data_IF_272284922504
#
_entry.id   IF_272284922504
#
_cell.length_a   1.000
_cell.length_b   1.000
_cell.length_c   1.000
_cell.angle_alpha   90.00
_cell.angle_beta   90.00
_cell.angle_gamma   90.00
#
_symmetry.space_group_name_H-M   'P 1'
#
loop_
_entity.id
_entity.type
_entity.pdbx_description
1 polymer ?
#
# COMPACT_ATOMS: atom_id res chain seq x y z
N UNK A 1 7.18 36.88 51.00
CA UNK A 1 6.40 35.67 51.05
C UNK A 1 7.11 34.38 51.95
N UNK A 2 8.80 34.05 51.69
CA UNK A 2 8.84 33.12 52.37
C UNK A 2 9.50 33.92 53.41
N UNK A 3 10.09 35.29 53.08
CA UNK A 3 10.21 35.61 54.86
C UNK A 3 9.19 35.78 55.93
N UNK A 4 8.11 35.84 55.52
CA UNK A 4 6.47 36.26 56.62
C UNK A 4 6.54 34.66 56.39
N UNK A 5 6.28 33.35 56.05
CA UNK A 5 6.28 31.72 56.68
C UNK A 5 7.30 31.66 57.26
N UNK A 6 8.38 31.83 56.85
CA UNK A 6 9.74 31.26 57.96
C UNK A 6 9.23 31.49 59.71
N UNK A 7 8.43 32.47 60.28
CA UNK A 7 8.33 32.21 61.48
C UNK A 7 7.45 31.26 61.74
N UNK A 8 6.85 30.45 61.08
CA UNK A 8 5.38 29.15 61.63
C UNK A 8 6.14 27.72 61.86
N UNK A 9 7.52 27.68 61.44
CA UNK A 9 8.36 26.58 61.59
C UNK A 9 7.61 25.17 61.26
N UNK A 10 7.16 25.17 59.57
CA UNK A 10 7.00 24.10 58.96
C UNK A 10 7.58 23.10 58.82
N UNK A 11 7.31 21.97 58.50
CA UNK A 11 8.62 21.06 57.69
C UNK A 11 8.64 21.19 56.35
N UNK A 12 9.79 21.31 56.11
CA UNK A 12 10.52 21.40 54.27
C UNK A 12 9.31 21.51 53.35
N UNK A 13 8.54 20.21 53.19
CA UNK A 13 7.34 19.57 52.22
C UNK A 13 6.30 20.88 52.78
N UNK A 14 5.66 20.64 53.53
CA UNK A 14 4.65 21.62 53.42
C UNK A 14 5.07 23.14 53.29
N UNK A 15 5.60 23.84 54.09
CA UNK A 15 6.50 25.22 53.21
C UNK A 15 6.52 25.08 51.46
N UNK A 16 6.71 24.24 51.02
CA UNK A 16 6.92 24.55 49.81
C UNK A 16 5.81 24.19 49.33
N UNK A 17 4.45 23.23 49.24
CA UNK A 17 3.35 23.16 48.62
C UNK A 17 2.53 24.40 49.23
N UNK A 18 2.47 25.18 50.22
CA UNK A 18 1.61 26.17 50.99
C UNK A 18 2.38 27.72 50.52
N UNK A 19 3.74 27.47 49.73
CA UNK A 19 3.93 28.51 49.43
C UNK A 19 3.99 28.60 47.61
N UNK A 20 3.75 27.32 46.70
CA UNK A 20 3.64 27.25 45.69
C UNK A 20 1.64 27.79 45.47
N UNK A 21 0.77 26.96 46.51
CA UNK A 21 -0.32 27.51 45.87
C UNK A 21 -1.09 29.07 46.44
N UNK A 22 -0.23 29.39 47.98
CA UNK A 22 -0.40 30.86 47.52
C UNK A 22 0.02 31.63 46.56
N UNK A 23 1.02 31.12 45.94
CA UNK A 23 1.66 32.10 44.71
C UNK A 23 0.78 32.00 44.26
N UNK A 24 0.58 30.75 43.49
CA UNK A 24 -0.51 30.89 42.17
C UNK A 24 -1.41 31.65 42.73
N UNK A 25 -2.47 31.27 43.78
CA UNK A 25 -3.41 32.80 44.12
C UNK A 25 -3.02 33.93 44.22
N UNK A 26 -2.11 34.68 44.56
CA UNK A 26 -1.58 36.01 44.52
C UNK A 26 -1.30 36.51 42.91
N UNK A 27 -1.05 35.90 42.31
CA UNK A 27 -0.86 35.94 40.69
C UNK A 27 -1.71 35.81 39.78
N UNK A 28 -3.04 34.78 40.24
CA UNK A 28 -4.48 35.39 39.75
C UNK A 28 -4.76 36.81 39.72
N UNK A 29 -4.98 36.71 41.14
CA UNK A 29 -5.07 37.90 41.40
C UNK A 29 -4.72 38.98 41.32
N UNK A 30 -3.33 39.20 41.36
CA UNK A 30 -2.96 40.15 40.18
C UNK A 30 -3.07 40.27 38.51
N UNK A 31 -3.16 39.03 37.99
CA UNK A 31 -3.79 39.32 36.60
C UNK A 31 -5.21 39.51 36.87
N UNK A 32 -5.56 39.22 37.56
CA UNK A 32 -7.46 39.56 38.17
C UNK A 32 -7.34 41.28 37.88
N UNK A 33 -6.45 41.74 38.83
CA UNK A 33 -6.69 42.88 39.31
C UNK A 33 -6.21 44.10 37.53
N UNK A 34 -5.48 43.87 36.94
CA UNK A 34 -5.22 44.16 35.44
C UNK A 34 -6.17 44.14 34.80
N UNK A 35 -6.63 42.89 34.59
CA UNK A 35 -7.88 42.85 33.53
C UNK A 35 -8.90 43.38 33.83
N UNK A 36 -9.14 43.96 35.13
CA UNK A 36 -10.10 45.53 35.44
C UNK A 36 -9.27 46.40 35.42
N UNK A 37 -8.59 46.60 34.68
CA UNK A 37 -7.79 48.06 34.36
C UNK A 37 -7.50 48.47 35.11
N UNK A 38 -6.96 47.91 36.02
CA UNK A 38 -5.68 48.56 36.82
C UNK A 38 -4.27 49.09 36.54
N UNK A 39 -3.33 49.70 36.86
CA UNK A 39 -1.92 49.85 36.21
C UNK A 39 -1.13 48.73 37.09
N UNK A 40 -0.18 48.73 36.38
CA UNK A 40 0.78 47.38 37.24
C UNK A 40 1.73 47.71 38.57
N UNK A 41 1.22 48.69 38.39
CA UNK A 41 2.14 49.44 39.74
C UNK A 41 1.03 49.32 41.12
N UNK A 42 -0.30 49.63 40.55
CA UNK A 42 -1.28 49.96 41.72
C UNK A 42 -1.94 48.08 42.21
N UNK A 43 -1.76 47.23 40.84
CA UNK A 43 -1.88 45.81 41.35
C UNK A 43 -0.77 45.50 42.02
N UNK A 44 0.52 45.99 41.97
CA UNK A 44 1.44 45.15 42.74
C UNK A 44 1.52 45.79 43.57
N UNK A 45 1.34 47.09 43.77
CA UNK A 45 1.09 47.15 45.40
C UNK A 45 -0.18 47.28 46.49
N UNK A 46 -1.16 46.47 46.09
CA UNK A 46 -2.82 46.28 46.32
C UNK A 46 -2.11 44.90 47.01
N UNK A 47 -1.47 43.82 46.37
CA UNK A 47 -0.76 42.89 46.27
C UNK A 47 0.01 42.83 48.22
N UNK A 48 1.16 43.97 47.81
CA UNK A 48 2.08 43.81 48.80
C UNK A 48 1.52 44.14 50.34
N UNK A 49 0.53 45.29 50.13
CA UNK A 49 -0.23 45.75 51.09
C UNK A 49 -1.32 44.62 52.15
N UNK A 50 -1.31 43.76 51.40
CA UNK A 50 -2.25 42.70 51.44
C UNK A 50 -1.44 41.58 52.43
N UNK A 51 -0.40 41.06 51.55
CA UNK A 51 0.69 40.10 52.39
C UNK A 51 1.49 40.97 53.44
N UNK A 52 1.77 42.12 53.95
CA UNK A 52 2.39 42.76 55.00
C UNK A 52 1.16 43.15 56.17
N UNK A 53 -0.01 42.66 55.54
CA UNK A 53 -1.59 42.82 56.82
C UNK A 53 -1.29 41.41 57.34
N UNK A 54 -0.91 41.87 59.37
CA UNK A 54 -0.93 41.42 60.25
C UNK A 54 -2.57 39.88 59.91
N UNK A 55 -3.40 40.10 59.11
CA UNK A 55 -4.49 39.17 59.14
C UNK A 55 -3.54 37.72 58.29
N UNK A 56 -3.16 37.88 57.33
CA UNK A 56 -2.35 37.27 56.02
C UNK A 56 -1.96 35.81 57.03
N UNK A 57 -1.25 36.28 58.15
CA UNK A 57 -0.55 35.47 59.24
C UNK A 57 -1.52 34.51 60.22
N UNK A 58 -2.52 35.00 60.31
CA UNK A 58 -3.82 34.49 60.94
C UNK A 58 -4.63 33.51 60.18
N UNK A 59 -4.61 34.21 58.69
CA UNK A 59 -5.44 33.15 57.97
C UNK A 59 -4.88 31.72 57.58
N UNK A 60 -3.45 31.82 57.40
CA UNK A 60 -2.86 30.78 56.95
C UNK A 60 -2.77 30.16 58.05
N UNK A 61 -2.81 30.25 59.55
CA UNK A 61 -2.92 29.48 60.81
C UNK A 61 -3.91 28.43 61.11
N UNK A 62 -4.95 29.77 60.62
CA UNK A 62 -6.40 29.14 60.90
C UNK A 62 -6.79 28.10 59.87
N UNK A 63 -6.15 28.21 58.55
CA UNK A 63 -6.30 27.12 57.30
C UNK A 63 -5.72 25.53 57.97
N UNK A 64 -4.61 25.91 58.24
CA UNK A 64 -3.76 24.83 58.73
C UNK A 64 -4.30 23.87 60.07
N UNK A 65 -4.84 24.48 61.01
CA UNK A 65 -5.82 24.21 61.91
C UNK A 65 -6.99 23.78 61.53
N UNK A 66 -7.55 23.41 60.53
CA UNK A 66 -8.90 22.65 60.03
C UNK A 66 -8.08 21.44 59.62
N UNK A 67 -8.86 20.11 60.30
CA UNK A 67 -8.71 19.06 59.79
C UNK A 67 -9.99 18.81 58.53
N UNK A 68 -9.02 18.32 57.48
CA UNK A 68 -9.64 18.31 56.29
C UNK A 68 -10.82 17.45 56.38
N UNK A 69 -11.93 17.40 55.68
CA UNK A 69 -13.06 17.19 56.19
C UNK A 69 -13.41 15.26 56.09
N UNK A 70 -13.67 14.91 56.93
CA UNK A 70 -14.00 13.39 56.83
C UNK A 70 -14.74 12.96 55.60
N UNK A 71 -13.89 12.71 54.73
CA UNK A 71 -14.76 12.05 53.69
C UNK A 71 -15.27 10.45 54.63
N UNK A 72 -16.33 10.01 53.87
CA UNK A 72 -17.40 8.93 54.44
C UNK A 72 -16.41 7.76 54.24
N UNK A 73 -16.87 7.09 54.93
CA UNK A 73 -15.92 5.22 55.28
C UNK A 73 -16.39 4.87 53.54
N UNK A 74 -15.61 4.61 52.87
CA UNK A 74 -15.36 2.95 51.92
C UNK A 74 -14.09 2.93 52.20
N UNK A 75 -14.19 1.55 52.12
CA UNK A 75 -13.34 0.84 52.93
C UNK A 75 -11.73 1.13 52.48
N UNK A 76 -10.41 0.95 53.03
CA UNK A 76 -8.98 1.30 52.89
C UNK A 76 -8.85 0.20 52.39
N UNK A 77 -7.13 0.55 51.57
CA UNK A 77 -5.83 0.40 51.77
C UNK A 77 -5.03 0.97 52.09
N UNK A 78 -4.06 0.54 53.17
CA UNK A 78 -2.55 1.44 52.95
C UNK A 78 -2.03 1.59 52.05
N UNK A 79 -0.94 2.76 52.07
CA UNK A 79 0.05 2.96 51.34
C UNK A 79 0.83 1.61 50.90
N UNK A 80 0.58 0.79 50.60
CA UNK A 80 1.68 -0.99 50.54
C UNK A 80 1.77 -0.70 48.66
N UNK A 81 2.59 -0.14 47.50
CA UNK A 81 3.48 -1.09 47.02
C UNK A 81 2.82 -1.67 45.57
N UNK A 82 2.02 -0.66 45.18
CA UNK A 82 1.68 -1.43 43.86
C UNK A 82 2.30 -0.39 42.54
N UNK A 83 2.90 -0.36 41.75
CA UNK A 83 3.66 0.03 40.30
C UNK A 83 2.31 0.20 39.89
N UNK A 84 3.04 1.04 38.11
CA UNK A 84 1.54 1.97 37.76
C UNK A 84 0.77 1.17 37.23
N UNK A 85 0.42 -0.50 37.52
CA UNK A 85 -0.66 -0.76 36.94
C UNK A 85 -1.36 -1.36 37.86
N UNK A 86 -1.69 -0.55 39.02
CA UNK A 86 -2.83 -1.09 39.78
C UNK A 86 -4.42 -0.62 40.32
N UNK A 87 -4.16 1.15 39.39
CA UNK A 87 -5.21 2.00 38.67
C UNK A 87 -6.17 1.12 37.66
N UNK A 88 -5.29 0.61 36.48
CA UNK A 88 -5.70 0.17 35.09
C UNK A 88 -7.02 -0.60 35.18
N UNK A 89 -7.16 -1.26 35.91
CA UNK A 89 -8.81 -1.84 35.75
C UNK A 89 -9.89 -0.96 36.31
N UNK A 90 -9.80 -0.55 37.20
CA UNK A 90 -10.88 0.42 37.37
C UNK A 90 -11.00 1.74 36.56
N UNK A 91 -10.19 2.35 36.02
CA UNK A 91 -9.54 2.92 34.91
C UNK A 91 -10.70 2.54 33.78
N UNK A 92 -10.55 1.11 33.21
CA UNK A 92 -10.88 0.72 32.06
C UNK A 92 -12.73 0.16 32.65
N UNK A 93 -12.56 0.02 33.48
CA UNK A 93 -14.42 0.31 34.27
C UNK A 93 -14.99 1.73 33.82
N UNK A 94 -14.15 2.47 34.60
CA UNK A 94 -14.75 4.12 34.14
C UNK A 94 -15.04 4.47 33.00
N UNK A 95 -13.90 4.19 32.26
CA UNK A 95 -14.15 4.39 30.84
C UNK A 95 -14.85 3.54 29.68
N UNK A 96 -15.20 2.33 29.82
CA UNK A 96 -16.16 1.53 29.34
C UNK A 96 -17.39 1.92 29.97
N UNK A 97 -18.14 2.63 31.24
CA UNK A 97 -19.48 3.09 31.57
C UNK A 97 -19.39 4.27 30.73
N UNK A 98 -17.92 5.39 30.42
CA UNK A 98 -18.57 6.61 29.62
C UNK A 98 -18.66 6.30 28.17
N UNK A 99 -17.96 5.52 27.77
CA UNK A 99 -18.44 5.16 26.77
C UNK A 99 -19.79 4.53 26.19
N UNK A 100 -20.26 4.14 27.09
CA UNK A 100 -21.68 3.29 27.28
C UNK A 100 -22.71 4.46 27.25
N UNK A 101 -22.12 5.94 28.14
CA UNK A 101 -23.17 6.71 28.02
C UNK A 101 -23.26 7.94 27.33
N UNK A 102 -21.92 7.95 26.20
CA UNK A 102 -22.07 8.98 25.38
C UNK A 102 -22.10 8.11 23.48
N UNK A 103 -23.16 7.39 23.58
CA UNK A 103 -23.19 6.93 22.48
C UNK A 103 -23.18 7.06 21.32
N UNK A 104 -23.58 8.22 20.83
CA UNK A 104 -23.14 9.11 19.67
C UNK A 104 -21.36 9.23 19.39
N UNK A 105 -20.78 9.98 20.41
CA UNK A 105 -19.21 10.01 20.41
C UNK A 105 -18.83 8.86 20.44
N UNK A 106 -19.19 7.87 20.75
CA UNK A 106 -18.33 6.61 20.90
C UNK A 106 -18.59 5.94 19.83
N UNK A 107 -19.40 5.62 19.17
CA UNK A 107 -20.14 5.51 17.61
C UNK A 107 -18.74 6.47 16.60
N UNK A 108 -19.45 7.60 16.62
CA UNK A 108 -17.88 8.08 15.87
C UNK A 108 -16.74 7.93 16.45
N UNK A 109 -16.16 7.71 17.43
CA UNK A 109 -15.18 7.27 17.37
C UNK A 109 -14.33 6.13 17.29
N UNK A 110 -15.30 4.94 17.40
CA UNK A 110 -14.94 3.65 16.64
C UNK A 110 -15.05 3.74 15.39
N UNK A 111 -16.10 4.13 14.78
CA UNK A 111 -16.27 4.30 13.34
C UNK A 111 -14.87 4.92 12.39
N UNK A 112 -14.45 5.92 13.25
CA UNK A 112 -13.30 7.00 12.91
C UNK A 112 -12.18 5.90 13.23
N UNK A 113 -11.63 5.53 13.90
CA UNK A 113 -10.46 4.47 14.51
C UNK A 113 -10.66 2.69 13.51
N UNK A 114 -11.87 2.37 13.34
CA UNK A 114 -12.07 1.71 12.74
C UNK A 114 -11.81 2.19 11.03
N UNK A 115 -12.15 2.46 10.53
CA UNK A 115 -11.72 3.25 9.22
C UNK A 115 -10.17 3.61 8.90
N UNK A 116 -9.43 4.44 10.11
CA UNK A 116 -8.06 4.65 9.68
C UNK A 116 -7.44 3.02 10.14
N UNK A 117 -7.64 1.86 11.25
CA UNK A 117 -7.07 1.00 11.46
C UNK A 117 -6.97 0.17 9.95
N UNK A 118 -8.51 -0.13 9.93
CA UNK A 118 -9.06 -0.61 8.17
C UNK A 118 -7.79 -0.57 7.13
N UNK A 119 -8.06 0.87 6.49
CA UNK A 119 -7.43 1.64 5.70
C UNK A 119 -6.29 1.42 5.68
N UNK A 120 -5.30 1.58 6.84
CA UNK A 120 -4.22 1.14 7.28
C UNK A 120 -3.34 -0.21 6.66
N UNK A 121 -4.46 -0.84 7.18
CA UNK A 121 -4.10 -2.63 7.33
C UNK A 121 -4.07 -3.28 6.19
N UNK A 122 -5.28 -1.98 4.84
CA UNK A 122 -5.56 -2.49 3.79
C UNK A 122 -4.32 -2.41 2.61
N UNK A 123 -3.93 -0.90 2.86
CA UNK A 123 -2.34 -0.57 2.34
C UNK A 123 -1.60 -1.13 2.63
N UNK A 124 -1.39 -1.57 3.72
CA UNK A 124 0.35 -2.25 3.87
C UNK A 124 0.18 -3.39 3.46
N UNK A 125 -1.25 -4.04 3.43
CA UNK A 125 -1.37 -5.79 2.88
C UNK A 125 -0.92 -5.47 1.86
N UNK A 126 -1.73 -4.62 0.98
CA UNK A 126 -1.28 -4.10 -0.43
C UNK A 126 0.05 -4.15 -0.74
N UNK A 127 0.61 -3.25 -0.02
CA UNK A 127 2.23 -2.52 -0.10
C UNK A 127 2.68 -3.62 0.51
N UNK A 128 2.77 -5.01 1.16
CA UNK A 128 3.67 -5.91 1.54
C UNK A 128 3.51 -6.73 0.32
N UNK A 129 2.41 -6.98 0.16
CA UNK A 129 1.85 -8.56 -1.25
C UNK A 129 2.50 -7.93 -2.06
N UNK A 130 2.65 -6.61 -2.58
CA UNK A 130 2.94 -6.19 -4.25
C UNK A 130 4.74 -5.71 -4.16
N UNK A 131 5.10 -5.44 -2.55
CA UNK A 131 6.44 -4.91 -2.76
C UNK A 131 7.59 -5.78 -1.82
N UNK A 132 6.85 -6.42 -1.48
CA UNK A 132 7.89 -7.44 -0.29
C UNK A 132 7.76 -8.67 -0.57
N UNK A 133 6.54 -9.71 -0.92
CA UNK A 133 6.94 -10.88 -1.71
C UNK A 133 7.23 -11.20 -2.88
N UNK A 134 8.39 -11.67 -3.05
CA UNK A 134 9.57 -11.64 -4.86
C UNK A 134 8.18 -12.48 -5.35
N UNK A 135 8.03 -12.48 -6.69
CA UNK A 135 7.26 -13.10 -7.37
C UNK A 135 7.51 -14.43 -7.65
N UNK A 136 6.89 -15.37 -7.59
CA UNK A 136 7.22 -16.63 -6.70
C UNK A 136 7.11 -17.37 -8.56
N UNK A 137 8.55 -17.12 -9.09
CA UNK A 137 9.18 -17.61 -10.27
C UNK A 137 10.47 -17.93 -10.47
N UNK A 138 10.79 -18.24 -11.21
CA UNK A 138 12.28 -18.56 -11.26
C UNK A 138 13.43 -18.12 -11.14
N UNK A 139 14.59 -17.46 -10.46
CA UNK A 139 15.31 -16.22 -10.24
C UNK A 139 14.61 -15.04 -10.71
N UNK A 140 14.11 -14.37 -10.00
CA UNK A 140 13.62 -13.19 -10.21
C UNK A 140 13.85 -11.84 -10.52
N UNK A 141 15.55 -12.26 -9.56
CA UNK A 141 16.59 -11.56 -9.93
C UNK A 141 17.54 -10.85 -11.55
N UNK A 142 16.88 -11.86 -12.11
CA UNK A 142 17.50 -11.88 -13.67
C UNK A 142 16.13 -11.40 -14.34
N UNK A 143 14.69 -11.81 -13.72
CA UNK A 143 13.65 -10.64 -14.85
C UNK A 143 14.31 -9.47 -15.07
N UNK A 144 13.74 -8.98 -16.04
CA UNK A 144 13.40 -7.19 -16.01
C UNK A 144 12.72 -7.36 -17.08
N UNK A 145 12.05 -6.15 -17.15
CA UNK A 145 10.63 -5.75 -17.90
C UNK A 145 11.49 -4.61 -18.99
N UNK A 146 10.57 -4.46 -20.10
CA UNK A 146 11.23 -3.98 -21.15
C UNK A 146 9.62 -2.90 -21.37
N UNK A 147 10.28 -2.06 -21.60
CA UNK A 147 9.02 -0.41 -21.67
C UNK A 147 9.57 0.13 -23.20
N UNK A 148 8.64 0.71 -24.00
CA UNK A 148 8.82 1.38 -24.73
C UNK A 148 8.82 3.15 -23.80
N UNK A 149 9.92 3.93 -24.98
CA UNK A 149 10.00 5.34 -24.21
C UNK A 149 10.06 5.98 -25.37
N UNK A 150 9.66 7.59 -24.83
CA UNK A 150 9.60 8.43 -26.52
C UNK A 150 10.07 9.26 -25.68
N UNK A 151 11.51 9.92 -26.30
CA UNK A 151 12.55 11.30 -26.25
C UNK A 151 11.70 11.95 -26.35
N UNK A 152 10.91 12.16 -27.49
CA UNK A 152 9.85 13.57 -27.41
C UNK A 152 8.87 13.69 -26.79
N UNK A 153 8.22 12.26 -25.82
CA UNK A 153 7.13 12.76 -25.18
C UNK A 153 7.54 11.98 -23.48
N UNK A 154 8.78 12.43 -23.19
CA UNK A 154 8.76 12.26 -21.82
C UNK A 154 8.06 12.45 -21.02
N UNK A 155 7.65 13.09 -20.83
CA UNK A 155 6.74 13.64 -19.69
C UNK A 155 5.09 12.70 -19.84
N UNK A 156 4.95 12.52 -21.08
CA UNK A 156 3.91 11.43 -21.04
C UNK A 156 3.80 9.94 -20.43
N UNK A 157 2.66 9.35 -19.67
CA UNK A 157 2.78 8.21 -19.10
C UNK A 157 4.28 7.64 -18.30
N UNK A 158 5.22 8.96 -17.53
CA UNK A 158 6.34 8.73 -17.06
C UNK A 158 7.58 8.53 -17.73
N UNK A 159 7.25 8.25 -18.94
CA UNK A 159 8.15 7.84 -19.98
C UNK A 159 8.41 6.54 -20.34
N UNK A 160 7.39 5.74 -19.35
CA UNK A 160 6.83 4.11 -19.81
C UNK A 160 6.06 3.61 -20.08
N UNK A 161 5.49 3.29 -21.29
CA UNK A 161 4.99 2.49 -22.41
C UNK A 161 4.94 1.07 -22.58
N UNK A 162 3.61 0.46 -22.11
CA UNK A 162 3.85 -0.90 -22.95
C UNK A 162 4.53 -0.36 -25.07
N UNK A 163 4.98 -2.01 -24.78
CA UNK A 163 5.30 -2.28 -26.47
C UNK A 163 4.06 -3.22 -27.46
N UNK A 164 4.81 -2.72 -28.44
CA UNK A 164 3.91 -3.08 -29.95
C UNK A 164 4.43 -4.61 -30.29
N UNK A 165 3.40 -5.51 -30.66
CA UNK A 165 3.79 -6.66 -30.81
C UNK A 165 5.14 -6.87 -31.82
N UNK A 166 4.95 -6.21 -33.12
CA UNK A 166 6.49 -6.29 -33.69
C UNK A 166 7.50 -5.97 -33.36
N UNK A 167 7.72 -5.17 -32.04
CA UNK A 167 8.96 -4.14 -31.73
C UNK A 167 9.12 -5.25 -30.82
N UNK A 168 8.39 -5.93 -30.07
CA UNK A 168 8.43 -7.14 -28.94
C UNK A 168 9.71 -7.99 -29.47
N UNK A 169 8.78 -8.37 -31.02
CA UNK A 169 9.72 -9.39 -31.51
C UNK A 169 11.25 -9.25 -32.09
N UNK A 170 11.10 -8.38 -32.85
CA UNK A 170 12.56 -7.72 -33.20
C UNK A 170 13.77 -7.49 -31.47
N UNK A 171 12.91 -7.22 -30.12
CA UNK A 171 13.66 -7.21 -29.40
C UNK A 171 14.05 -8.52 -29.11
N UNK A 172 13.30 -9.45 -28.71
CA UNK A 172 13.22 -10.86 -28.41
C UNK A 172 14.59 -11.37 -29.80
N UNK A 173 14.37 -11.34 -30.51
CA UNK A 173 15.24 -12.13 -31.88
C UNK A 173 16.78 -11.26 -31.90
N UNK A 174 17.07 -10.32 -31.68
CA UNK A 174 17.61 -9.04 -31.56
C UNK A 174 18.78 -8.88 -30.54
N UNK A 175 17.99 -9.31 -29.35
CA UNK A 175 18.39 -9.35 -27.98
C UNK A 175 19.29 -10.22 -27.63
N UNK A 176 19.56 -11.84 -28.94
CA UNK A 176 19.85 -13.00 -27.49
C UNK A 176 21.04 -13.01 -27.41
N UNK A 177 21.78 -11.48 -27.76
CA UNK A 177 23.46 -11.68 -27.11
C UNK A 177 23.08 -11.39 -25.48
N UNK A 178 22.01 -10.27 -24.77
CA UNK A 178 21.89 -10.57 -23.93
C UNK A 178 20.59 -11.01 -22.87
N UNK A 179 19.53 -11.38 -23.84
CA UNK A 179 18.51 -11.68 -23.46
C UNK A 179 19.06 -13.34 -23.49
N UNK A 180 18.14 -14.11 -22.27
CA UNK A 180 17.95 -15.72 -22.39
C UNK A 180 16.84 -16.05 -22.83
N UNK A 181 15.42 -15.00 -22.99
CA UNK A 181 14.41 -15.27 -23.41
C UNK A 181 13.75 -14.00 -23.07
N UNK A 182 12.61 -13.78 -23.79
CA UNK A 182 11.31 -12.75 -23.58
C UNK A 182 10.25 -12.97 -23.84
N UNK A 183 9.36 -12.72 -23.31
CA UNK A 183 7.58 -13.24 -23.34
C UNK A 183 7.20 -11.82 -23.60
N UNK A 184 5.46 -11.66 -24.33
CA UNK A 184 4.69 -10.48 -24.23
C UNK A 184 3.48 -11.33 -23.44
N UNK A 185 2.51 -10.47 -23.07
CA UNK A 185 1.44 -10.88 -21.83
C UNK A 185 0.65 -8.85 -22.46
N UNK A 186 -0.54 -9.85 -22.16
CA UNK A 186 -1.85 -8.61 -22.07
C UNK A 186 -3.22 -9.12 -21.49
N UNK A 187 -3.17 -8.41 -20.58
CA UNK A 187 -5.11 -8.73 -19.71
C UNK A 187 -5.81 -8.37 -20.93
N UNK A 188 -6.54 -9.36 -21.48
CA UNK A 188 -8.17 -9.29 -21.76
C UNK A 188 -9.38 -9.55 -20.81
N UNK A 189 -10.27 -8.94 -21.37
CA UNK A 189 -11.60 -9.06 -21.01
C UNK A 189 -12.12 -10.31 -21.66
N UNK A 190 -13.08 -11.43 -20.33
CA UNK A 190 -13.24 -12.55 -21.45
C UNK A 190 -14.53 -13.36 -20.74
N UNK A 191 -15.62 -13.66 -21.37
CA UNK A 191 -16.80 -13.99 -21.14
C UNK A 191 -16.44 -15.65 -21.00
N UNK A 192 -16.45 -16.17 -19.60
CA UNK A 192 -16.90 -17.30 -18.98
C UNK A 192 -17.68 -18.14 -19.22
N UNK A 193 -18.39 -19.23 -19.94
CA UNK A 193 -19.29 -20.01 -20.02
C UNK A 193 -19.47 -21.31 -19.15
N UNK A 194 -18.49 -21.91 -19.16
CA UNK A 194 -18.59 -23.40 -18.74
C UNK A 194 -18.40 -23.65 -17.25
N UNK A 195 -19.15 -24.20 -16.74
CA UNK A 195 -18.88 -25.13 -14.78
C UNK A 195 -19.75 -23.71 -14.13
N UNK A 196 -20.99 -23.20 -14.95
CA UNK A 196 -21.43 -22.72 -13.97
C UNK A 196 -22.52 -21.37 -14.60
N UNK A 197 -23.00 -20.66 -14.27
CA UNK A 197 -23.71 -19.17 -15.02
C UNK A 197 -21.99 -18.56 -15.95
N UNK A 198 -22.82 -18.04 -16.93
CA UNK A 198 -21.94 -16.92 -17.78
C UNK A 198 -21.14 -15.68 -16.49
N UNK A 199 -19.98 -15.47 -16.44
CA UNK A 199 -19.62 -14.97 -15.72
C UNK A 199 -17.92 -14.13 -16.29
N UNK A 200 -18.08 -12.97 -16.39
CA UNK A 200 -16.75 -12.11 -16.83
C UNK A 200 -15.39 -12.26 -16.18
N UNK A 201 -14.90 -12.81 -17.07
CA UNK A 201 -13.07 -12.75 -16.10
C UNK A 201 -12.32 -12.03 -16.69
N UNK A 202 -11.19 -11.83 -16.29
CA UNK A 202 -9.88 -11.12 -16.78
C UNK A 202 -9.29 -11.93 -16.91
N UNK A 203 -8.20 -12.25 -18.24
CA UNK A 203 -7.57 -13.73 -18.56
C UNK A 203 -6.29 -12.87 -19.21
N UNK A 204 -5.14 -13.40 -19.38
CA UNK A 204 -3.90 -12.68 -20.41
C UNK A 204 -3.83 -13.37 -21.10
N UNK A 205 -3.53 -13.19 -22.50
CA UNK A 205 -2.68 -13.72 -24.07
C UNK A 205 -1.89 -13.28 -23.40
N UNK A 206 -1.00 -14.76 -24.09
CA UNK A 206 0.71 -15.11 -23.37
C UNK A 206 1.24 -15.47 -24.53
N UNK A 207 2.70 -15.14 -24.91
CA UNK A 207 3.30 -15.99 -25.72
C UNK A 207 3.54 -17.23 -25.26
N UNK A 208 3.81 -17.98 -26.34
CA UNK A 208 4.03 -19.56 -25.96
C UNK A 208 4.99 -19.90 -24.76
N UNK A 209 6.17 -18.76 -24.86
CA UNK A 209 7.25 -19.19 -24.28
C UNK A 209 7.33 -18.60 -22.60
N UNK A 210 6.10 -18.13 -22.36
CA UNK A 210 5.98 -17.13 -20.94
C UNK A 210 6.09 -18.02 -19.84
N UNK A 211 5.30 -19.47 -19.28
CA UNK A 211 5.47 -20.37 -18.39
C UNK A 211 6.81 -20.34 -18.38
N UNK A 212 7.47 -21.40 -19.19
CA UNK A 212 9.07 -21.69 -19.29
C UNK A 212 9.96 -20.46 -18.90
N UNK A 213 9.70 -19.28 -19.83
CA UNK A 213 10.56 -17.92 -19.49
C UNK A 213 10.32 -17.97 -17.50
N UNK A 214 9.20 -17.77 -17.04
CA UNK A 214 9.62 -17.51 -15.56
C UNK A 214 9.69 -18.86 -14.72
N UNK A 215 9.67 -20.13 -15.21
CA UNK A 215 9.96 -21.11 -14.50
C UNK A 215 8.66 -21.70 -13.59
N UNK A 216 7.52 -21.44 -14.54
CA UNK A 216 6.42 -21.85 -13.58
C UNK A 216 6.23 -23.10 -14.25
N UNK A 217 5.77 -24.42 -13.69
CA UNK A 217 5.43 -25.51 -14.20
C UNK A 217 3.74 -25.38 -13.78
N UNK A 218 3.21 -26.38 -13.78
CA UNK A 218 1.35 -26.55 -13.88
C UNK A 218 1.56 -27.50 -12.52
N UNK A 219 0.11 -27.23 -11.58
CA UNK A 219 0.21 -28.56 -10.53
C UNK A 219 -0.84 -29.97 -11.08
N UNK A 220 -1.08 -28.76 -12.29
CA UNK A 220 -2.08 -30.42 -13.13
C UNK A 220 -2.17 -30.46 -14.41
N UNK A 221 -1.60 -31.41 -15.47
CA UNK A 221 -1.67 -31.20 -16.90
C UNK A 221 -0.14 -30.68 -16.95
N UNK A 222 0.09 -29.29 -18.08
CA UNK A 222 1.15 -29.08 -18.36
C UNK A 222 0.75 -27.49 -18.62
N UNK A 223 1.67 -26.70 -18.53
CA UNK A 223 1.62 -25.12 -19.42
C UNK A 223 2.06 -25.31 -20.87
N UNK A 224 2.17 -23.80 -22.37
CA UNK A 224 2.77 -23.65 -22.84
C UNK A 224 3.96 -23.73 -22.98
N UNK A 225 4.48 -23.90 -23.79
CA UNK A 225 5.92 -24.28 -24.08
C UNK A 225 6.30 -24.09 -25.38
N UNK A 226 5.26 -23.46 -26.16
CA UNK A 226 5.36 -23.24 -27.70
C UNK A 226 6.78 -22.12 -28.38
N UNK A 227 6.98 -22.51 -29.73
CA UNK A 227 8.02 -21.72 -30.08
C UNK A 227 7.47 -20.30 -30.53
N UNK A 228 8.65 -19.67 -31.04
CA UNK A 228 8.29 -18.20 -31.45
C UNK A 228 7.71 -18.25 -33.20
N UNK A 229 7.76 -19.51 -33.73
CA UNK A 229 6.99 -19.58 -34.95
C UNK A 229 5.49 -19.86 -34.75
N UNK A 230 5.47 -20.71 -33.87
CA UNK A 230 3.82 -21.20 -33.41
C UNK A 230 2.97 -20.26 -32.89
N UNK A 231 3.62 -19.00 -32.29
CA UNK A 231 2.98 -17.40 -31.91
C UNK A 231 2.61 -17.13 -32.98
N UNK A 232 3.00 -17.37 -34.48
CA UNK A 232 2.31 -16.73 -35.28
C UNK A 232 1.54 -17.29 -36.41
N UNK A 233 1.54 -18.83 -35.60
CA UNK A 233 0.24 -19.43 -36.56
C UNK A 233 -1.11 -19.47 -35.85
N UNK A 234 -1.58 -18.26 -36.74
CA UNK A 234 -3.26 -17.82 -36.18
C UNK A 234 -4.21 -18.84 -35.72
N UNK A 235 -4.83 -18.83 -34.51
CA UNK A 235 -6.11 -19.77 -34.28
C UNK A 235 -5.01 -20.82 -34.12
N UNK A 236 -3.99 -21.50 -34.16
CA UNK A 236 -3.47 -22.64 -33.61
C UNK A 236 -3.24 -22.75 -32.19
N UNK A 237 -3.43 -24.29 -31.57
CA UNK A 237 -3.50 -24.32 -30.21
C UNK A 237 -4.59 -23.74 -29.88
N UNK A 238 -5.82 -23.68 -29.43
CA UNK A 238 -7.06 -23.55 -29.27
C UNK A 238 -7.13 -24.00 -27.66
N UNK A 239 -6.14 -23.63 -26.87
CA UNK A 239 -5.90 -24.24 -25.48
C UNK A 239 -5.46 -23.34 -24.54
N UNK A 240 -6.53 -23.27 -23.09
CA UNK A 240 -6.08 -22.72 -22.12
C UNK A 240 -5.57 -23.27 -20.76
N UNK A 241 -4.71 -22.38 -20.29
CA UNK A 241 -3.86 -23.17 -18.44
C UNK A 241 -5.10 -21.99 -17.43
N UNK A 242 -5.68 -22.53 -16.65
CA UNK A 242 -6.35 -22.16 -15.72
C UNK A 242 -5.43 -21.58 -14.40
N UNK A 243 -5.92 -20.24 -13.92
CA UNK A 243 -5.75 -20.83 -12.28
C UNK A 243 -5.88 -21.11 -11.38
N UNK A 244 -5.10 -21.21 -10.43
CA UNK A 244 -5.84 -22.51 -9.26
C UNK A 244 -7.39 -22.09 -9.07
N UNK A 245 -7.16 -20.52 -8.62
CA UNK A 245 -8.73 -20.44 -8.04
C UNK A 245 -9.84 -20.59 -8.69
N UNK A 246 -9.69 -20.31 -10.39
CA UNK A 246 -10.74 -20.48 -11.05
C UNK A 246 -10.69 -22.40 -10.84
N UNK A 247 -9.63 -22.65 -11.30
CA UNK A 247 -10.42 -24.23 -11.13
C UNK A 247 -11.15 -24.31 -9.60
N UNK A 248 -10.34 -23.97 -8.93
CA UNK A 248 -11.12 -24.27 -7.18
C UNK A 248 -12.55 -24.14 -7.30
N UNK A 249 -12.73 -22.89 -7.52
CA UNK A 249 -14.10 -22.16 -7.16
C UNK A 249 -14.65 -22.10 -8.35
N UNK A 250 -14.83 -22.50 -9.42
CA UNK A 250 -15.84 -23.04 -10.94
C UNK A 250 -15.53 -24.47 -11.34
N UNK A 251 -14.63 -25.26 -10.78
CA UNK A 251 -14.41 -26.30 -11.38
C UNK A 251 -14.14 -27.56 -10.11
N UNK A 252 -14.60 -27.03 -9.10
CA UNK A 252 -14.54 -27.89 -7.91
C UNK A 252 -13.22 -28.61 -7.60
N UNK A 253 -12.12 -27.99 -8.09
CA UNK A 253 -10.77 -28.58 -8.30
C UNK A 253 -10.99 -29.90 -8.76
N UNK A 254 -11.49 -30.48 -9.93
CA UNK A 254 -11.72 -31.46 -10.35
C UNK A 254 -10.24 -31.82 -11.51
N UNK A 255 -9.70 -32.78 -10.61
CA UNK A 255 -8.13 -33.35 -12.69
C UNK A 255 -8.83 -33.66 -13.61
N UNK A 256 -9.81 -34.03 -13.68
CA UNK A 256 -10.31 -34.63 -15.07
C UNK A 256 -10.51 -33.62 -15.84
N UNK A 257 -10.69 -32.29 -15.65
CA UNK A 257 -10.95 -30.91 -16.10
C UNK A 257 -9.90 -31.22 -17.29
N UNK A 258 -8.53 -31.16 -17.11
CA UNK A 258 -7.44 -31.49 -18.11
C UNK A 258 -7.54 -32.39 -19.14
N UNK A 259 -7.87 -31.39 -20.30
CA UNK A 259 -8.08 -32.42 -21.78
C UNK A 259 -9.50 -32.16 -22.07
N UNK A 260 -10.20 -31.58 -21.22
CA UNK A 260 -11.77 -31.38 -21.79
C UNK A 260 -11.77 -29.69 -21.98
N UNK A 261 -12.68 -29.90 -22.30
CA UNK A 261 -12.80 -28.17 -23.58
C UNK A 261 -13.96 -27.42 -22.02
N UNK A 262 -13.46 -26.18 -22.46
CA UNK A 262 -14.36 -25.18 -21.85
C UNK A 262 -14.65 -24.29 -22.85
N UNK A 263 -15.58 -22.99 -22.77
CA UNK A 263 -15.86 -22.00 -23.55
C UNK A 263 -15.71 -20.60 -23.24
N UNK A 264 -14.75 -20.44 -23.98
CA UNK A 264 -14.55 -18.73 -23.75
C UNK A 264 -14.64 -17.93 -24.78
N UNK A 265 -15.65 -16.85 -24.24
CA UNK A 265 -16.41 -16.04 -25.99
C UNK A 265 -16.52 -16.98 -26.71
N UNK A 266 -17.77 -17.87 -26.52
CA UNK A 266 -18.72 -18.84 -27.50
C UNK A 266 -17.08 -19.64 -28.47
N UNK A 267 -16.82 -19.49 -27.39
CA UNK A 267 -14.65 -20.34 -28.72
C UNK A 267 -14.76 -21.49 -27.29
N UNK A 268 -14.33 -22.56 -27.76
CA UNK A 268 -13.84 -23.88 -27.26
C UNK A 268 -12.41 -24.22 -27.15
N UNK A 269 -12.16 -24.40 -26.33
CA UNK A 269 -10.95 -23.96 -25.67
C UNK A 269 -10.16 -25.56 -24.70
N UNK A 270 -9.57 -26.44 -25.13
CA UNK A 270 -8.87 -27.51 -24.59
C UNK A 270 -8.18 -27.10 -23.03
N UNK A 271 -8.25 -27.69 -22.27
CA UNK A 271 -7.61 -27.29 -20.79
C UNK A 271 -6.74 -27.79 -20.73
N UNK A 272 -5.32 -27.72 -20.86
CA UNK A 272 -3.59 -27.49 -20.71
C UNK A 272 -3.80 -28.41 -19.41
N UNK A 273 -3.47 -27.01 -18.47
CA UNK A 273 -3.40 -27.53 -17.24
C UNK A 273 -3.90 -26.26 -16.17
N UNK A 274 -3.56 -26.36 -15.26
CA UNK A 274 -3.95 -25.39 -13.98
C UNK A 274 -2.08 -25.32 -12.96
N UNK A 275 -2.34 -23.84 -13.04
CA UNK A 275 -0.98 -23.18 -12.63
C UNK A 275 -0.99 -23.83 -10.86
N UNK A 276 0.20 -23.53 -10.36
CA UNK A 276 0.44 -23.63 -8.92
C UNK A 276 -0.37 -22.61 -8.06
N UNK A 277 -0.97 -22.93 -6.77
CA UNK A 277 -1.43 -22.17 -5.45
C UNK A 277 -0.45 -21.24 -5.94
N UNK A 278 -1.06 -20.05 -5.74
CA UNK A 278 -0.46 -18.35 -5.63
C UNK A 278 0.69 -17.68 -6.87
N UNK A 279 0.32 -18.49 -7.84
CA UNK A 279 0.80 -18.32 -9.23
C UNK A 279 0.04 -17.28 -9.40
N UNK A 280 0.01 -15.77 -9.88
CA UNK A 280 -0.87 -14.58 -10.17
C UNK A 280 -0.25 -13.79 -11.28
N UNK A 281 0.69 -14.48 -12.37
CA UNK A 281 1.36 -14.04 -13.67
C UNK A 281 2.31 -12.83 -12.77
N UNK A 282 2.55 -12.35 -13.50
CA UNK A 282 3.87 -10.85 -13.68
C UNK A 282 3.23 -9.69 -12.74
N UNK A 283 2.04 -9.62 -13.26
CA UNK A 283 1.16 -8.28 -12.75
C UNK A 283 0.86 -8.71 -11.43
N UNK A 284 1.40 -7.35 -10.14
CA UNK A 284 1.12 -7.94 -8.86
C UNK A 284 -0.83 -6.98 -8.77
N UNK A 285 -1.15 -6.45 -9.43
CA UNK A 285 -2.34 -5.59 -9.16
C UNK A 285 -3.53 -6.66 -9.66
N UNK A 286 -3.50 -7.36 -10.53
CA UNK A 286 -4.62 -8.08 -11.22
C UNK A 286 -4.03 -9.71 -11.42
N UNK A 287 -4.66 -10.81 -10.87
CA UNK A 287 -3.98 -11.98 -11.13
C UNK A 287 -4.86 -12.43 -11.99
N UNK A 288 -4.78 -12.68 -13.22
CA UNK A 288 -5.51 -13.15 -14.35
C UNK A 288 -6.09 -14.67 -13.73
N UNK A 289 -7.71 -14.96 -14.09
CA UNK A 289 -7.72 -16.52 -13.84
C UNK A 289 -7.73 -17.26 -14.81
N UNK A 290 -6.78 -17.12 -16.10
CA UNK A 290 -6.61 -17.70 -17.02
C UNK A 290 -5.87 -17.16 -17.97
N UNK A 291 -4.82 -18.79 -18.73
CA UNK A 291 -3.80 -17.82 -19.92
C UNK A 291 -4.18 -18.55 -20.94
N UNK A 292 -4.63 -17.91 -22.43
CA UNK A 292 -4.57 -17.87 -23.45
C UNK A 292 -3.14 -17.60 -24.63
N UNK A 293 -2.52 -18.55 -25.36
CA UNK A 293 -1.52 -18.34 -26.26
C UNK A 293 -1.77 -17.01 -27.34
N UNK A 294 -0.32 -16.74 -28.18
CA UNK A 294 -0.94 -15.06 -28.27
C UNK A 294 -1.21 -15.80 -29.75
N UNK A 295 -1.22 -16.94 -30.90
CA UNK A 295 -1.61 -17.50 -31.70
C UNK A 295 -3.32 -17.39 -31.56
N UNK A 296 -3.93 -17.37 -30.23
CA UNK A 296 -5.46 -17.08 -30.48
C UNK A 296 -6.14 -15.83 -30.28
N UNK A 297 -5.23 -15.12 -30.80
CA UNK A 297 -5.44 -13.46 -30.80
C UNK A 297 -6.71 -13.41 -31.77
N UNK A 298 -6.76 -13.67 -32.41
CA UNK A 298 -7.91 -13.47 -33.49
C UNK A 298 -9.26 -14.14 -33.26
N UNK A 299 -9.20 -14.34 -32.24
CA UNK A 299 -10.63 -15.15 -31.77
C UNK A 299 -11.00 -14.70 -30.87
N UNK A 300 -10.18 -13.92 -29.82
CA UNK A 300 -10.23 -13.05 -28.60
C UNK A 300 -10.20 -11.77 -28.67
N UNK A 301 -9.18 -11.23 -29.32
CA UNK A 301 -9.25 -9.79 -29.18
C UNK A 301 -10.62 -9.46 -29.86
N UNK A 302 -11.10 -7.84 -29.93
CA UNK A 302 -11.68 -7.29 -30.40
C UNK A 302 -11.29 -5.59 -30.28
N UNK A 303 -12.34 -5.05 -31.04
CA UNK A 303 -11.85 -3.68 -31.64
C UNK A 303 -10.63 -3.02 -31.83
N UNK A 304 -10.01 -2.08 -30.82
CA UNK A 304 -8.84 -1.34 -31.44
C UNK A 304 -7.71 -2.09 -31.29
N UNK A 305 -7.82 -3.33 -29.97
CA UNK A 305 -6.74 -4.73 -29.75
C UNK A 305 -6.32 -5.38 -31.34
N UNK A 306 -7.62 -5.44 -31.74
CA UNK A 306 -7.68 -6.64 -32.58
C UNK A 306 -7.39 -6.07 -33.78
N UNK A 307 -7.24 -4.81 -34.28
CA UNK A 307 -7.25 -4.31 -35.27
C UNK A 307 -5.69 -3.92 -35.66
N UNK A 308 -5.21 -3.86 -34.15
CA UNK A 308 -3.56 -3.19 -34.59
C UNK A 308 -2.90 -4.25 -33.54
N UNK A 309 -3.38 -5.27 -33.68
CA UNK A 309 -1.93 -6.02 -32.82
C UNK A 309 -0.92 -6.22 -33.32
N UNK A 310 -0.56 -6.50 -35.08
CA UNK A 310 0.38 -6.48 -35.72
C UNK A 310 0.68 -5.02 -35.88
N UNK A 311 0.02 -4.01 -36.10
CA UNK A 311 0.72 -2.79 -35.83
C UNK A 311 1.78 -2.13 -35.16
N UNK A 312 2.93 -1.52 -35.85
CA UNK A 312 4.06 -1.45 -35.10
C UNK A 312 4.03 0.02 -33.96
N UNK A 313 2.88 0.35 -34.64
CA UNK A 313 2.45 2.06 -33.67
C UNK A 313 1.65 1.98 -32.48
N UNK A 314 0.80 0.47 -32.50
CA UNK A 314 0.01 0.37 -31.26
C UNK A 314 0.61 -0.35 -29.79
N UNK A 315 0.97 0.11 -28.95
CA UNK A 315 1.57 0.34 -27.80
C UNK A 315 0.44 -0.77 -27.17
N UNK A 316 0.63 -2.33 -26.74
CA UNK A 316 -0.62 -3.27 -26.65
C UNK A 316 0.11 -3.90 -25.33
N UNK A 317 1.25 -4.37 -25.02
CA UNK A 317 1.81 -5.69 -25.04
C UNK A 317 2.92 -5.42 -23.63
N UNK A 318 2.63 -5.87 -22.88
CA UNK A 318 3.80 -5.82 -21.25
C UNK A 318 4.70 -6.41 -21.99
N UNK A 319 6.06 -6.44 -21.50
CA UNK A 319 7.06 -7.19 -22.06
C UNK A 319 8.31 -7.63 -21.22
N UNK A 320 7.86 -8.98 -20.43
CA UNK A 320 9.10 -9.52 -19.63
C UNK A 320 10.13 -10.09 -20.41
N UNK A 321 11.34 -10.10 -19.86
CA UNK A 321 12.83 -10.83 -20.48
C UNK A 321 13.53 -11.10 -19.30
N UNK A 322 14.44 -12.42 -19.49
CA UNK A 322 15.39 -13.17 -18.65
C UNK A 322 16.43 -12.32 -19.33
N UNK A 323 17.36 -12.32 -18.46
CA UNK A 323 18.95 -11.55 -18.32
C UNK A 323 19.38 -12.95 -18.70
N UNK A 324 20.76 -12.71 -19.83
CA UNK A 324 21.94 -13.97 -19.25
C UNK A 324 22.48 -14.45 -17.84
N UNK A 325 22.81 -15.23 -17.85
CA UNK A 325 24.13 -15.21 -16.48
C UNK A 325 24.74 -14.24 -16.82
N UNK A 326 25.53 -13.19 -15.98
CA UNK A 326 26.13 -11.71 -15.52
C UNK A 326 26.20 -10.96 -16.19
N UNK A 327 24.83 -10.55 -17.30
CA UNK A 327 24.29 -9.82 -17.89
C UNK A 327 23.57 -8.67 -16.96
N UNK A 328 24.17 -7.19 -16.38
CA UNK A 328 23.85 -6.39 -15.75
C UNK A 328 22.74 -5.75 -16.56
N UNK A 329 21.72 -5.56 -15.76
CA UNK A 329 20.80 -3.87 -16.38
C UNK A 329 21.19 -3.06 -17.54
N UNK A 330 22.60 -2.66 -17.08
CA UNK A 330 22.84 -1.53 -18.13
C UNK A 330 23.67 -1.97 -19.04
N UNK A 331 23.77 -3.10 -19.11
CA UNK A 331 24.23 -3.72 -20.29
C UNK A 331 23.39 -4.11 -21.19
N UNK A 332 22.44 -4.90 -20.52
CA UNK A 332 20.88 -5.09 -21.21
C UNK A 332 20.63 -3.59 -21.78
N UNK A 333 20.32 -2.38 -21.45
CA UNK A 333 19.89 -1.56 -21.56
C UNK A 333 20.82 -0.70 -22.99
N UNK A 334 21.63 -0.75 -22.88
CA UNK A 334 22.85 -0.54 -23.61
C UNK A 334 22.59 -1.46 -25.35
N UNK A 335 22.42 -2.27 -25.11
CA UNK A 335 22.25 -3.42 -26.15
C UNK A 335 21.10 -3.70 -27.02
N UNK A 336 19.61 -3.32 -26.34
CA UNK A 336 18.45 -3.20 -26.15
C UNK A 336 18.66 -1.67 -27.29
N UNK A 337 19.55 -0.98 -27.04
CA UNK A 337 18.85 0.75 -26.99
C UNK A 337 20.32 0.97 -28.55
N UNK A 338 20.49 -0.20 -28.89
CA UNK A 338 21.57 -0.30 -30.06
C UNK A 338 19.95 -0.95 -31.03
N UNK A 339 19.46 -1.68 -30.76
CA UNK A 339 18.43 -2.19 -31.15
C UNK A 339 17.74 -1.30 -31.48
N UNK A 340 16.98 -0.76 -30.52
CA UNK A 340 15.58 0.09 -30.79
C UNK A 340 16.42 1.25 -31.49
N UNK A 341 17.96 1.67 -31.60
CA UNK A 341 18.68 2.76 -32.86
C UNK A 341 18.52 1.81 -33.87
N UNK A 342 18.64 1.16 -34.29
CA UNK A 342 18.42 -0.12 -35.66
C UNK A 342 17.03 0.20 -35.94
N UNK A 343 15.53 0.04 -35.19
CA UNK A 343 14.54 -0.07 -35.31
C UNK A 343 14.03 1.24 -35.81
N UNK A 344 14.51 2.08 -35.32
CA UNK A 344 14.12 3.90 -35.77
C UNK A 344 14.55 3.82 -37.20
N UNK A 345 15.79 3.12 -37.36
CA UNK A 345 16.47 3.74 -39.11
C UNK A 345 15.42 2.41 -39.71
N UNK A 346 15.07 1.82 -39.72
CA UNK A 346 14.69 0.59 -40.11
C UNK A 346 12.97 1.22 -40.39
N UNK A 347 11.87 1.74 -39.16
CA UNK A 347 11.35 2.08 -39.39
C UNK A 347 10.84 3.04 -39.01
N UNK A 348 11.32 4.21 -39.30
CA UNK A 348 11.15 5.89 -39.03
C UNK A 348 9.88 6.37 -38.96
N UNK A 349 8.82 6.09 -39.82
CA UNK A 349 7.69 6.54 -39.17
C UNK A 349 6.92 6.01 -38.03
N UNK A 350 7.14 4.82 -37.88
CA UNK A 350 6.43 4.12 -36.46
C UNK A 350 7.17 3.83 -35.56
N UNK A 351 8.87 4.15 -35.38
CA UNK A 351 9.59 4.07 -34.30
C UNK A 351 10.29 5.62 -34.11
N UNK A 352 10.09 6.36 -34.93
CA UNK A 352 10.81 7.89 -34.37
C UNK A 352 11.00 8.13 -33.06
N UNK A 353 11.86 8.31 -32.69
CA UNK A 353 11.99 8.70 -31.06
C UNK A 353 11.50 7.60 -30.39
N UNK A 354 11.23 6.82 -30.76
CA UNK A 354 11.11 6.01 -29.58
C UNK A 354 12.56 4.87 -29.62
N UNK A 355 12.08 4.55 -28.02
CA UNK A 355 13.40 3.90 -27.11
C UNK A 355 13.06 2.76 -26.68
N UNK A 356 13.92 1.95 -25.57
CA UNK A 356 13.58 0.70 -24.44
C UNK A 356 14.24 1.02 -23.83
N UNK A 357 13.23 0.97 -21.92
CA UNK A 357 14.29 0.86 -21.43
C UNK A 357 14.13 -0.37 -20.76
N UNK A 358 14.93 -0.93 -19.38
CA UNK A 358 15.33 -2.14 -19.08
C UNK A 358 15.32 -1.60 -17.64
N UNK A 359 13.95 -2.71 -16.86
CA UNK A 359 14.04 -1.95 -15.53
C UNK A 359 13.84 -3.57 -15.06
N UNK A 360 14.23 -3.40 -13.22
CA UNK A 360 13.90 -5.12 -12.62
C UNK A 360 12.33 -4.95 -12.61
N UNK A 361 12.22 -6.50 -12.56
CA UNK A 361 10.46 -6.64 -12.15
C UNK A 361 10.28 -6.57 -10.83
N UNK A 362 9.15 -5.54 -10.50
CA UNK A 362 8.98 -5.51 -9.70
C UNK A 362 7.31 -5.93 -8.87
N UNK A 363 6.53 -6.41 -9.90
CA UNK A 363 5.09 -6.87 -10.31
C UNK A 363 4.61 -5.29 -10.77
N UNK A 364 4.79 -4.04 -10.34
CA UNK A 364 4.50 -2.99 -10.59
C UNK A 364 4.73 -2.67 -11.29
N UNK A 365 4.23 -2.05 -12.46
CA UNK A 365 4.50 -0.86 -13.58
C UNK A 365 5.12 0.51 -12.98
N UNK A 366 6.41 0.90 -13.44
CA UNK A 366 7.07 2.33 -13.38
C UNK A 366 5.74 3.36 -13.21
N UNK A 367 4.80 3.57 -14.09
CA UNK A 367 3.91 4.63 -14.41
C UNK A 367 3.14 4.85 -12.63
N UNK A 368 2.80 3.55 -12.22
CA UNK A 368 1.75 3.44 -11.49
C UNK A 368 2.84 3.47 -9.86
N UNK A 369 3.67 2.97 -10.30
CA UNK A 369 4.60 3.61 -8.64
C UNK A 369 4.51 5.19 -8.03
N UNK A 370 4.47 5.82 -8.87
CA UNK A 370 4.60 7.15 -8.28
C UNK A 370 2.68 7.28 -7.91
N UNK A 371 1.98 7.24 -8.47
CA UNK A 371 0.57 7.26 -7.96
C UNK A 371 0.20 6.53 -6.64
N UNK A 372 0.71 5.38 -6.83
CA UNK A 372 0.50 4.12 -5.39
C UNK A 372 1.21 4.86 -4.58
N UNK A 373 2.39 5.18 -4.38
CA UNK A 373 3.10 5.97 -3.34
C UNK A 373 2.76 7.32 -3.41
N UNK A 374 1.91 8.26 -3.72
CA UNK A 374 1.75 9.59 -3.48
C UNK A 374 -0.14 9.15 -2.91
N UNK A 375 -0.51 8.52 -3.73
CA UNK A 375 -1.65 7.72 -2.33
C UNK A 375 -1.55 7.64 -1.17
N UNK A 376 -0.50 6.38 -0.99
CA UNK A 376 0.06 6.33 0.45
C UNK A 376 0.45 7.10 1.35
N UNK A 377 1.39 8.14 0.67
CA UNK A 377 1.89 9.47 1.44
C UNK A 377 0.89 10.08 1.82
N UNK A 378 -0.35 10.36 0.83
CA UNK A 378 -1.18 11.46 1.11
C UNK A 378 -2.21 10.64 2.87
N UNK A 379 -2.34 8.92 2.28
CA UNK A 379 -2.99 8.69 2.85
C UNK A 379 -2.19 9.08 4.72
N UNK A 380 -1.08 8.58 4.77
CA UNK A 380 -0.38 8.87 6.12
C UNK A 380 -0.21 10.13 6.44
N UNK A 381 0.03 11.17 5.22
CA UNK A 381 -0.38 12.86 5.86
C UNK A 381 -1.45 12.71 6.27
N UNK A 382 -2.69 12.67 5.84
CA UNK A 382 -4.22 12.90 6.66
C UNK A 382 -4.24 11.80 7.92
N UNK A 383 -3.33 10.45 8.25
CA UNK A 383 -3.32 10.13 9.65
C UNK A 383 -2.39 11.00 10.18
N UNK A 384 -1.66 11.76 9.98
CA UNK A 384 -0.37 12.34 10.77
C UNK A 384 -1.17 13.82 10.81
N UNK A 385 -2.01 14.42 10.45
CA UNK A 385 -2.91 15.59 10.87
C UNK A 385 -3.72 14.88 11.47
N UNK A 386 -4.39 14.32 11.41
CA UNK A 386 -5.45 13.48 12.29
C UNK A 386 -5.13 13.33 13.76
N UNK A 387 -3.59 12.57 14.42
CA UNK A 387 -2.58 12.05 14.79
C UNK A 387 -2.81 13.21 16.17
N UNK A 388 -2.02 14.10 15.08
CA UNK A 388 -1.92 15.70 15.85
C UNK A 388 -2.63 16.66 16.10
N UNK A 389 -4.10 16.12 15.79
CA UNK A 389 -5.60 16.95 15.75
C UNK A 389 -6.05 16.18 17.09
N UNK A 390 -6.05 15.13 17.72
CA UNK A 390 -6.58 14.36 18.19
C UNK A 390 -5.42 13.96 19.67
N UNK A 391 -4.18 14.44 19.63
CA UNK A 391 -3.29 14.88 20.68
C UNK A 391 -3.21 16.24 21.23
#
# INVERSE_FOLDING_TARGET
>A
MRERIAPLRLPHHQEADVVEELGQELEERHARAMREGQSAEEAAAAVSRELAAASFSAEIRAALATPPPAAAADGGLSPSGGGPLGGFRDDLRYAARLLVKSPVFTLAAVVSLGLGVGANTTIFSLVSEVLLNPLPVHEPSHLVSLFTTDAKNRDRFQGFMVMSYPNFRDYREQGERVLSGAAAYQIVPLSLTSGGEPEQVFGEIVTGNYFDLLGVHAAVGQTFSFTAAEDQQLGAHPVVVLSHGLWQRRFGASPTLVGRTIEIDRRRFTVLGVTPAGFRGVNALAAPALWLPVSTRKEILTGFTADNFDNRRALLLNVVARLKPSVSIAQADAALGSVAAGLEKAYPQDNDSRRVAVTPVTGLNPEFRHDVSLAGAVLMGVIALWLAAAG
#
